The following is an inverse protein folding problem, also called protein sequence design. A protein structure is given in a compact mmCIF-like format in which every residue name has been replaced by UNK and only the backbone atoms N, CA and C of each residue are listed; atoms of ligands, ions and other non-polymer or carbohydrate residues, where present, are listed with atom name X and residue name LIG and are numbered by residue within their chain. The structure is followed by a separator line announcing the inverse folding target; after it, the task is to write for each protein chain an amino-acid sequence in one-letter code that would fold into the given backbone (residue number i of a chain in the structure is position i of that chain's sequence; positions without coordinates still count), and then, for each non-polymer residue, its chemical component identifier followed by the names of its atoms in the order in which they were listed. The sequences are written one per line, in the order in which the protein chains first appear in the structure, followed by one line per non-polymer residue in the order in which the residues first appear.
data_IF_750939258697
#
_entry.id   IF_750939258697
#
_cell.length_a   1.000
_cell.length_b   1.000
_cell.length_c   1.000
_cell.angle_alpha   90.00
_cell.angle_beta   90.00
_cell.angle_gamma   90.00
#
_symmetry.space_group_name_H-M   'P 1'
#
loop_
_entity.id
_entity.type
_entity.pdbx_description
1 polymer ?
#
# COMPACT_ATOMS: atom_id res chain seq x y z
N UNK A 1 13.59 9.65 10.92
CA UNK A 1 13.40 8.76 11.22
C UNK A 1 12.22 7.29 11.17
N UNK A 2 11.47 7.75 12.80
CA UNK A 2 10.08 6.83 12.69
C UNK A 2 9.44 6.58 11.26
N UNK A 3 9.06 7.71 10.78
CA UNK A 3 7.97 7.54 9.25
C UNK A 3 8.68 6.83 8.51
N UNK A 4 10.54 6.75 8.13
CA UNK A 4 10.55 5.87 6.86
C UNK A 4 10.97 4.62 7.40
N UNK A 5 10.77 4.00 9.06
CA UNK A 5 10.87 2.79 9.36
C UNK A 5 9.19 2.24 9.15
N UNK A 6 8.39 2.69 9.84
CA UNK A 6 7.31 2.84 9.05
C UNK A 6 6.60 2.23 8.11
N UNK A 7 6.88 3.24 6.75
CA UNK A 7 7.02 2.98 5.60
C UNK A 7 7.82 1.81 5.19
N UNK A 8 8.96 1.34 5.76
CA UNK A 8 9.60 -0.16 5.43
C UNK A 8 8.97 -1.13 5.71
N UNK A 9 8.24 -1.06 6.83
CA UNK A 9 7.04 -2.14 7.12
C UNK A 9 5.96 -2.22 6.43
N UNK A 10 5.40 -0.97 6.23
CA UNK A 10 3.73 -1.23 6.07
C UNK A 10 3.67 -1.13 4.78
N UNK A 11 4.81 -0.67 3.56
CA UNK A 11 4.64 -0.47 2.49
C UNK A 11 4.79 -1.85 1.34
N UNK A 12 6.09 -2.76 2.22
CA UNK A 12 5.85 -3.97 1.55
C UNK A 12 4.82 -4.89 2.32
N UNK A 13 3.87 -4.57 3.42
CA UNK A 13 2.72 -5.59 3.50
C UNK A 13 1.36 -4.87 2.90
N UNK A 14 1.26 -3.79 1.95
CA UNK A 14 0.18 -3.00 1.07
C UNK A 14 0.25 -3.57 -0.51
N UNK A 15 1.93 -4.52 -0.55
CA UNK A 15 2.34 -5.01 -1.86
C UNK A 15 1.61 -6.10 -1.83
N UNK A 16 2.02 -7.26 -0.73
CA UNK A 16 1.43 -8.67 -0.42
C UNK A 16 0.38 -8.58 -0.34
N UNK A 17 -0.82 -7.52 0.56
CA UNK A 17 -1.96 -7.75 0.62
C UNK A 17 -2.59 -7.71 -0.57
N UNK A 18 -2.06 -7.31 -1.75
CA UNK A 18 -2.84 -6.67 -2.78
C UNK A 18 -2.57 -8.09 -3.78
N UNK A 19 -1.78 -8.58 -3.54
CA UNK A 19 -1.07 -9.37 -4.45
C UNK A 19 -1.79 -10.72 -4.17
N UNK A 20 -2.14 -10.93 -2.95
CA UNK A 20 -3.13 -12.12 -1.90
C UNK A 20 -4.37 -12.13 -2.39
N UNK A 21 -5.47 -10.65 -2.74
CA UNK A 21 -6.36 -9.98 -3.71
C UNK A 21 -6.39 -10.48 -4.28
N UNK A 22 -5.28 -10.28 -5.24
CA UNK A 22 -5.19 -10.45 -7.02
C UNK A 22 -5.43 -12.14 -7.22
N UNK A 23 -4.72 -12.50 -6.47
CA UNK A 23 -4.65 -14.11 -6.42
C UNK A 23 -6.04 -14.81 -6.13
N UNK A 24 -6.72 -14.09 -5.02
CA UNK A 24 -8.16 -14.82 -4.42
C UNK A 24 -9.02 -14.65 -5.71
N UNK A 25 -8.35 -13.91 -6.75
CA UNK A 25 -9.84 -13.12 -8.31
C UNK A 25 -8.78 -13.84 -9.25
N UNK A 26 -7.88 -15.15 -9.04
CA UNK A 26 -7.13 -15.81 -10.26
C UNK A 26 -7.20 -14.80 -11.42
N UNK A 27 -5.95 -13.36 -11.04
CA UNK A 27 -5.70 -11.87 -11.62
C UNK A 27 -4.30 -12.00 -11.44
N UNK A 28 -3.65 -11.32 -12.03
CA UNK A 28 -2.21 -11.08 -11.92
C UNK A 28 -2.12 -9.52 -11.80
N UNK A 29 -2.83 -8.77 -12.33
CA UNK A 29 -2.76 -7.50 -12.13
C UNK A 29 -3.87 -7.22 -11.93
N UNK A 30 -4.00 -5.73 -11.49
CA UNK A 30 -5.51 -5.42 -10.74
C UNK A 30 -5.98 -5.11 -11.84
N UNK A 31 -5.80 -4.29 -13.42
CA UNK A 31 -6.14 -3.67 -14.69
C UNK A 31 -5.01 -3.48 -15.40
N UNK A 32 -5.79 -2.89 -16.29
CA UNK A 32 -4.89 -2.47 -17.93
C UNK A 32 -5.36 -0.91 -17.95
N UNK A 33 -5.49 -0.42 -16.71
CA UNK A 33 -5.78 1.40 -16.98
C UNK A 33 -4.43 1.87 -18.06
N UNK A 34 -3.54 1.50 -17.24
CA UNK A 34 -1.82 2.18 -17.54
C UNK A 34 -1.12 1.72 -18.55
N UNK A 35 -0.99 1.72 -19.64
CA UNK A 35 -1.29 1.01 -21.12
C UNK A 35 0.88 0.14 -20.91
N UNK A 36 0.78 -0.89 -20.90
CA UNK A 36 2.43 -1.67 -20.27
C UNK A 36 2.38 -1.51 -18.76
N UNK A 37 1.71 -0.89 -17.71
CA UNK A 37 2.22 -0.82 -16.53
C UNK A 37 1.57 -1.26 -15.43
N UNK A 38 0.28 -2.06 -16.15
CA UNK A 38 -1.02 -2.58 -15.13
C UNK A 38 -2.13 -1.95 -14.47
N UNK A 39 -2.79 -2.45 -13.44
CA UNK A 39 -3.95 -1.34 -13.16
C UNK A 39 -3.18 -0.57 -12.36
N UNK A 40 -4.59 0.62 -11.51
CA UNK A 40 -4.15 1.42 -10.61
C UNK A 40 -3.53 1.21 -9.49
N UNK A 41 -4.34 -0.06 -8.83
CA UNK A 41 -4.38 -0.71 -7.65
C UNK A 41 -2.68 -1.58 -7.22
N UNK A 42 -2.47 -2.15 -8.83
CA UNK A 42 -0.77 -2.21 -8.59
C UNK A 42 0.38 -1.26 -8.15
N UNK A 43 -0.16 0.02 -8.03
CA UNK A 43 0.60 1.49 -7.97
C UNK A 43 0.17 1.95 -6.84
N UNK A 44 -0.72 2.11 -5.97
CA UNK A 44 -1.34 2.04 -4.85
C UNK A 44 -1.30 1.17 -3.34
N UNK A 45 -0.73 -0.23 -3.84
CA UNK A 45 -0.91 -1.20 -2.86
C UNK A 45 -0.23 -0.95 -1.75
N UNK A 46 0.92 -0.42 -1.52
CA UNK A 46 1.87 -0.01 -0.76
C UNK A 46 1.06 1.64 -0.13
N UNK A 47 0.45 2.34 -0.81
CA UNK A 47 0.27 3.53 0.19
C UNK A 47 -1.07 3.31 0.47
N UNK A 48 -1.71 2.63 0.17
CA UNK A 48 -3.43 2.34 0.87
C UNK A 48 -3.22 2.07 2.29
N UNK A 49 -1.88 1.09 2.60
CA UNK A 49 -1.26 0.56 3.94
C UNK A 49 -0.81 1.40 4.77
N UNK A 50 0.43 2.62 4.16
CA UNK A 50 0.95 3.50 4.67
C UNK A 50 0.22 4.64 4.88
N UNK A 51 -0.55 5.08 4.11
CA UNK A 51 -1.30 6.42 4.17
C UNK A 51 -2.42 6.50 5.66
N UNK A 52 -2.44 5.51 6.26
CA UNK A 52 -3.60 5.68 7.54
C UNK A 52 -2.33 5.58 8.54
N UNK A 53 -1.71 4.39 8.51
CA UNK A 53 -0.40 4.07 9.21
C UNK A 53 0.61 5.52 9.91
N UNK A 54 0.87 6.10 8.83
CA UNK A 54 1.24 7.95 8.98
C UNK A 54 0.66 8.57 9.74
N UNK A 55 -0.94 8.28 8.72
CA UNK A 55 -1.18 9.54 10.04
C UNK A 55 -1.93 9.57 10.90
N UNK A 56 -2.27 7.78 11.37
CA UNK A 56 -2.51 7.58 12.63
C UNK A 56 -0.89 8.25 13.74
N UNK A 57 0.46 7.85 13.15
CA UNK A 57 1.39 8.32 13.77
C UNK A 57 1.26 9.86 14.20
N UNK A 58 1.23 10.68 13.16
CA UNK A 58 1.08 12.19 13.21
C UNK A 58 -0.28 12.41 14.19
N UNK A 59 -1.40 11.97 14.21
CA UNK A 59 -2.18 12.65 14.79
C UNK A 59 -1.90 12.16 16.33
N UNK A 60 -1.28 10.75 16.66
CA UNK A 60 -0.84 10.59 17.98
C UNK A 60 0.24 11.47 18.87
N UNK A 61 1.44 11.87 17.66
CA UNK A 61 2.35 12.82 17.76
C UNK A 61 1.74 14.12 18.23
N UNK A 62 0.59 14.36 17.30
CA UNK A 62 -0.20 15.68 18.08
C UNK A 62 -0.91 15.53 19.23
N UNK A 63 -1.07 14.56 19.76
CA UNK A 63 -2.19 14.22 20.70
C UNK A 63 -1.36 14.82 22.24
N UNK A 64 0.27 14.28 22.30
CA UNK A 64 0.81 14.39 23.70
C UNK A 64 2.02 15.47 23.49
#
# INVERSE_FOLDING_TARGET
MLVGFLVSVFAPLGDLVESQLKRSFGVKDSGNIIPGHGGILDRLDSFIICAPVIYLYFLLDKLF
#
